data_IF_679545362115
#
_entry.id   IF_679545362115
#
_cell.length_a   1.000
_cell.length_b   1.000
_cell.length_c   1.000
_cell.angle_alpha   90.00
_cell.angle_beta   90.00
_cell.angle_gamma   90.00
#
_symmetry.space_group_name_H-M   'P 1'
#
loop_
_entity.id
_entity.type
_entity.pdbx_description
1 polymer ?
#
# COMPACT_ATOMS: atom_id res chain seq x y z
N UNK A 1 -33.39 31.11 -20.91
CA UNK A 1 -33.79 30.53 -19.32
C UNK A 1 -34.17 29.16 -18.52
N UNK A 2 -33.73 28.12 -19.47
CA UNK A 2 -33.29 26.87 -18.91
C UNK A 2 -31.87 26.63 -18.32
N UNK A 3 -30.96 27.30 -18.08
CA UNK A 3 -29.54 26.96 -17.85
C UNK A 3 -29.94 26.84 -15.91
N UNK A 4 -30.02 28.04 -15.42
CA UNK A 4 -29.96 27.83 -13.86
C UNK A 4 -30.54 26.75 -13.60
N UNK A 5 -31.93 26.20 -13.81
CA UNK A 5 -32.50 25.06 -13.32
C UNK A 5 -32.21 24.12 -13.32
N UNK A 6 -31.43 23.58 -14.52
CA UNK A 6 -30.65 22.31 -14.70
C UNK A 6 -29.06 22.45 -13.86
N UNK A 7 -28.40 23.67 -13.59
CA UNK A 7 -27.45 23.45 -12.62
C UNK A 7 -27.86 23.44 -11.11
N UNK A 8 -28.81 24.44 -10.64
CA UNK A 8 -29.45 24.18 -9.28
C UNK A 8 -29.85 22.61 -9.26
N UNK A 9 -30.46 21.86 -10.03
CA UNK A 9 -30.91 20.38 -9.91
C UNK A 9 -29.71 19.53 -9.81
N UNK A 10 -28.55 20.34 -10.71
CA UNK A 10 -27.56 19.47 -10.68
C UNK A 10 -26.69 19.30 -9.19
N UNK A 11 -26.63 20.57 -8.65
CA UNK A 11 -26.31 20.97 -7.24
C UNK A 11 -26.83 20.11 -6.21
N UNK A 12 -28.30 20.35 -6.61
CA UNK A 12 -29.62 19.53 -5.71
C UNK A 12 -29.04 18.00 -5.62
N UNK A 13 -29.20 17.52 -6.48
CA UNK A 13 -28.88 16.14 -6.83
C UNK A 13 -27.51 15.64 -6.33
N UNK A 14 -26.47 16.49 -6.64
CA UNK A 14 -25.07 16.28 -6.34
C UNK A 14 -25.04 16.49 -4.72
N UNK A 15 -25.30 16.90 -4.15
CA UNK A 15 -25.36 17.36 -2.49
C UNK A 15 -26.29 16.12 -2.01
N UNK A 16 -27.43 15.59 -2.68
CA UNK A 16 -28.58 14.84 -2.11
C UNK A 16 -27.96 13.34 -2.02
N UNK A 17 -26.92 13.32 -2.94
CA UNK A 17 -25.98 11.79 -3.28
C UNK A 17 -24.55 11.93 -2.55
N UNK A 18 -24.22 13.28 -2.43
CA UNK A 18 -22.92 13.09 -1.39
C UNK A 18 -23.12 12.78 0.02
N UNK A 19 -24.28 13.05 0.56
CA UNK A 19 -24.48 13.31 1.79
C UNK A 19 -25.17 11.40 2.52
N UNK A 20 -24.32 10.50 2.00
CA UNK A 20 -24.00 9.15 2.31
C UNK A 20 -22.48 9.25 3.36
N UNK A 21 -21.54 9.89 2.93
CA UNK A 21 -20.35 9.99 3.68
C UNK A 21 -19.77 11.27 3.89
N UNK A 22 -19.25 11.06 4.75
CA UNK A 22 -18.68 12.85 5.10
C UNK A 22 -17.55 13.31 4.60
N UNK A 23 -17.37 13.34 3.20
CA UNK A 23 -16.14 13.95 2.06
C UNK A 23 -15.04 14.38 2.65
N UNK A 24 -14.84 15.18 3.54
CA UNK A 24 -13.91 16.01 4.58
C UNK A 24 -13.29 14.41 4.93
N UNK A 25 -13.35 14.01 5.74
CA UNK A 25 -12.96 12.89 6.53
C UNK A 25 -12.47 11.75 5.50
N UNK A 26 -13.25 11.20 4.49
CA UNK A 26 -13.04 10.56 3.54
C UNK A 26 -11.53 11.16 2.69
N UNK A 27 -11.89 12.25 2.49
CA UNK A 27 -10.77 12.57 1.19
C UNK A 27 -9.30 12.80 2.27
N UNK A 28 -9.62 13.56 3.68
CA UNK A 28 -8.06 12.93 4.72
C UNK A 28 -7.97 12.11 4.63
N UNK A 29 -8.71 10.74 5.05
CA UNK A 29 -8.31 9.06 4.89
C UNK A 29 -7.43 9.13 3.77
N UNK A 30 -8.45 9.76 2.55
CA UNK A 30 -7.19 9.54 0.89
C UNK A 30 -6.03 9.86 0.83
N UNK A 31 -6.20 11.10 0.99
CA UNK A 31 -5.09 12.13 0.71
C UNK A 31 -3.94 11.78 1.76
N UNK A 32 -4.27 11.31 3.00
CA UNK A 32 -3.03 11.54 4.37
C UNK A 32 -2.05 10.30 4.43
N UNK A 33 -3.29 9.04 3.84
CA UNK A 33 -2.71 7.68 3.75
C UNK A 33 -1.67 7.33 3.01
N UNK A 34 -0.50 7.35 3.73
CA UNK A 34 1.12 7.34 3.34
C UNK A 34 2.22 6.27 3.86
N UNK A 35 2.97 6.06 3.11
CA UNK A 35 4.14 4.88 3.82
C UNK A 35 4.78 5.74 5.22
N UNK A 36 4.68 5.17 6.16
CA UNK A 36 4.75 5.62 7.75
C UNK A 36 6.18 4.44 7.94
N UNK A 37 6.86 5.14 8.17
CA UNK A 37 8.46 4.20 8.51
C UNK A 37 9.42 5.40 9.59
N UNK A 38 10.02 6.27 9.80
CA UNK A 38 10.32 6.69 10.77
C UNK A 38 9.60 7.22 12.16
N UNK A 39 7.96 6.97 11.72
CA UNK A 39 7.04 7.48 13.04
C UNK A 39 6.27 6.30 13.25
N UNK A 40 7.05 5.11 13.15
CA UNK A 40 6.44 3.89 13.84
C UNK A 40 6.45 3.80 15.07
N UNK A 41 5.48 3.10 15.71
CA UNK A 41 6.22 3.25 17.45
C UNK A 41 6.23 1.96 17.42
N UNK A 42 7.56 1.62 17.67
CA UNK A 42 8.25 0.51 18.24
C UNK A 42 7.55 -0.55 19.19
N UNK A 43 7.49 0.69 20.78
CA UNK A 43 7.62 -0.37 22.01
C UNK A 43 6.06 -0.69 21.79
N UNK A 44 4.67 0.18 21.41
CA UNK A 44 3.15 0.18 21.25
C UNK A 44 3.13 -1.25 21.04
N UNK A 45 2.34 -2.47 21.92
CA UNK A 45 1.77 -3.53 20.82
C UNK A 45 0.57 -3.28 19.79
N UNK A 46 0.49 -3.97 18.74
CA UNK A 46 -0.53 -3.64 17.90
C UNK A 46 -1.93 -5.30 18.45
N UNK A 47 -2.98 -4.83 18.64
CA UNK A 47 -3.31 -6.41 18.72
C UNK A 47 -3.99 -6.56 17.62
N UNK A 48 -3.77 -8.27 17.79
CA UNK A 48 -4.22 -8.95 16.56
C UNK A 48 -5.65 -9.06 16.23
N UNK A 49 -6.72 -8.62 17.10
CA UNK A 49 -7.91 -8.37 16.81
C UNK A 49 -8.11 -7.38 15.84
N UNK A 50 -7.13 -6.20 15.55
CA UNK A 50 -7.37 -5.00 15.12
C UNK A 50 -7.22 -4.93 13.81
N UNK A 51 -5.84 -5.93 13.94
CA UNK A 51 -4.84 -6.20 11.92
C UNK A 51 -6.31 -7.18 11.71
N UNK A 52 -6.79 -8.11 12.13
CA UNK A 52 -7.91 -9.04 11.62
C UNK A 52 -9.06 -8.04 10.99
N UNK A 53 -9.53 -7.07 12.03
CA UNK A 53 -10.53 -5.84 11.77
C UNK A 53 -10.23 -5.07 10.26
N UNK A 54 -8.87 -4.96 10.41
CA UNK A 54 -8.40 -4.15 9.10
C UNK A 54 -8.30 -4.87 7.97
N UNK A 55 -8.14 -6.49 8.25
CA UNK A 55 -7.79 -7.49 6.97
C UNK A 55 -9.68 -7.68 6.42
N UNK A 56 -10.68 -7.95 7.50
CA UNK A 56 -12.24 -7.95 7.28
C UNK A 56 -12.94 -6.66 6.39
N UNK A 57 -12.23 -5.58 6.74
CA UNK A 57 -12.93 -4.40 5.57
C UNK A 57 -11.89 -4.88 4.71
N UNK A 58 -10.53 -4.91 4.46
CA UNK A 58 -10.03 -5.15 3.57
C UNK A 58 -10.36 -5.92 2.28
N UNK A 59 -10.80 -6.95 2.53
CA UNK A 59 -11.47 -8.28 1.94
C UNK A 59 -13.16 -7.94 1.10
N UNK A 60 -13.90 -6.35 1.56
CA UNK A 60 -14.62 -6.44 0.66
C UNK A 60 -14.35 -5.67 -0.68
N UNK A 61 -12.86 -5.17 -0.85
CA UNK A 61 -12.07 -4.89 -2.39
C UNK A 61 -12.67 -5.74 -3.50
N UNK A 62 -13.05 -5.13 -4.68
CA UNK A 62 -13.38 -5.73 -5.51
C UNK A 62 -12.32 -7.18 -6.10
N UNK A 63 -12.65 -8.92 -6.21
CA UNK A 63 -11.97 -10.12 -6.80
C UNK A 63 -12.30 -10.12 -7.92
N UNK A 64 -11.96 -10.14 -8.93
CA UNK A 64 -11.87 -10.95 -10.23
C UNK A 64 -12.87 -12.14 -10.30
N UNK A 65 -13.93 -12.21 -10.72
CA UNK A 65 -15.05 -12.98 -10.46
C UNK A 65 -15.50 -13.46 -9.27
N UNK A 66 -15.13 -12.26 -8.46
CA UNK A 66 -15.51 -12.90 -6.78
C UNK A 66 -14.80 -14.38 -6.27
N UNK A 67 -13.25 -14.49 -6.87
CA UNK A 67 -13.04 -15.44 -6.46
C UNK A 67 -11.82 -15.12 -5.37
N UNK A 68 -12.12 -15.05 -4.29
CA UNK A 68 -11.30 -14.56 -3.03
C UNK A 68 -10.25 -15.60 -3.08
N UNK A 69 -9.02 -15.53 -3.68
CA UNK A 69 -7.60 -15.87 -4.07
C UNK A 69 -6.86 -15.27 -2.73
N UNK A 70 -7.06 -14.31 -2.18
CA UNK A 70 -6.01 -13.85 -1.68
C UNK A 70 -6.11 -14.71 0.58
N UNK A 71 -4.70 -14.62 0.55
CA UNK A 71 -4.54 -15.14 1.81
C UNK A 71 -3.65 -13.82 2.73
N UNK A 72 -3.89 -14.06 3.94
CA UNK A 72 -2.54 -12.94 4.80
C UNK A 72 -2.11 -13.84 5.53
N UNK A 73 -0.75 -13.25 5.95
CA UNK A 73 -0.01 -13.99 6.73
C UNK A 73 0.22 -12.92 7.35
N UNK A 74 0.08 -12.92 9.08
CA UNK A 74 0.23 -11.99 10.10
C UNK A 74 1.37 -12.08 11.11
N UNK A 75 2.31 -11.61 11.18
CA UNK A 75 3.84 -12.84 11.75
C UNK A 75 4.40 -11.21 12.89
N UNK A 76 3.76 -11.66 14.43
CA UNK A 76 4.12 -10.75 15.13
C UNK A 76 5.26 -11.46 16.37
N UNK A 77 5.65 -13.19 15.42
CA UNK A 77 6.69 -13.76 16.42
C UNK A 77 8.04 -13.21 16.17
N UNK A 78 8.60 -12.99 17.07
CA UNK A 78 10.02 -12.19 17.41
C UNK A 78 11.03 -13.15 16.03
N UNK A 79 11.37 -14.18 16.18
CA UNK A 79 12.38 -14.94 15.70
C UNK A 79 11.84 -14.74 14.20
N UNK A 80 10.59 -15.04 13.59
CA UNK A 80 10.29 -15.47 12.52
C UNK A 80 10.44 -13.57 11.89
N UNK A 81 10.12 -12.24 12.46
CA UNK A 81 10.17 -11.44 11.94
C UNK A 81 12.03 -10.95 11.86
N UNK A 82 12.49 -11.33 12.81
CA UNK A 82 14.00 -11.21 12.96
C UNK A 82 14.51 -11.96 11.69
N UNK A 83 14.42 -13.07 10.92
CA UNK A 83 14.37 -13.70 10.03
C UNK A 83 14.05 -12.99 8.80
N UNK A 84 12.99 -12.84 8.89
CA UNK A 84 12.37 -11.49 7.54
C UNK A 84 12.87 -10.16 7.44
N UNK A 85 13.69 -9.33 8.30
CA UNK A 85 14.16 -8.57 8.50
C UNK A 85 15.56 -8.71 8.25
N UNK A 86 16.16 -9.60 7.77
CA UNK A 86 17.60 -10.04 7.45
C UNK A 86 17.69 -10.69 6.13
N UNK A 87 16.63 -11.00 5.48
CA UNK A 87 16.06 -11.30 4.23
C UNK A 87 15.73 -9.95 3.59
N UNK A 88 15.23 -9.06 4.27
CA UNK A 88 14.78 -7.63 3.67
C UNK A 88 15.92 -6.68 3.86
N UNK A 89 17.02 -6.61 4.65
CA UNK A 89 18.25 -6.10 4.53
C UNK A 89 19.00 -6.47 3.11
N UNK A 90 19.04 -7.74 3.08
CA UNK A 90 19.84 -8.34 1.98
C UNK A 90 19.38 -8.08 0.81
N UNK A 91 17.60 -8.38 0.52
CA UNK A 91 17.67 -7.41 -0.62
C UNK A 91 17.60 -6.01 -0.64
N UNK A 92 18.20 -5.29 0.45
CA UNK A 92 18.03 -3.71 0.35
C UNK A 92 19.44 -3.44 -0.18
N UNK A 93 20.58 -3.84 0.67
CA UNK A 93 21.81 -3.49 0.36
C UNK A 93 21.88 -3.27 -1.48
N UNK A 94 21.83 -4.23 -2.26
CA UNK A 94 21.98 -3.82 -3.39
C UNK A 94 21.22 -2.72 -4.08
N UNK A 95 19.71 -2.32 -3.79
CA UNK A 95 18.52 -1.26 -4.16
C UNK A 95 19.21 0.06 -3.73
N UNK A 96 19.48 0.07 -2.55
CA UNK A 96 19.92 1.63 -2.54
C UNK A 96 21.00 2.40 -2.98
N UNK A 97 22.08 1.27 -3.64
CA UNK A 97 23.16 1.71 -3.97
C UNK A 97 22.62 1.83 -5.29
N UNK A 98 21.54 1.10 -6.37
CA UNK A 98 20.84 1.51 -7.35
C UNK A 98 20.64 2.93 -7.17
N UNK A 99 19.81 2.67 -6.09
CA UNK A 99 18.85 4.04 -5.97
C UNK A 99 19.68 5.53 -6.00
N UNK A 100 20.97 5.39 -5.13
CA UNK A 100 22.01 6.56 -5.19
C UNK A 100 22.85 6.70 -6.31
N UNK A 101 22.66 6.05 -7.13
CA UNK A 101 23.51 6.15 -8.67
C UNK A 101 22.30 6.95 -9.42
N UNK A 102 21.12 6.19 -9.45
CA UNK A 102 19.85 6.87 -10.42
C UNK A 102 19.50 8.33 -9.95
N UNK A 103 20.01 8.38 -8.16
CA UNK A 103 19.96 10.22 -8.00
C UNK A 103 20.71 11.00 -7.99
N UNK A 104 21.88 10.53 -8.90
CA UNK A 104 23.40 11.14 -9.01
C UNK A 104 23.22 11.23 -10.46
N UNK A 105 22.63 10.13 -11.34
CA UNK A 105 22.23 10.47 -12.82
C UNK A 105 20.77 11.11 -13.14
N UNK A 106 19.96 11.86 -12.38
CA UNK A 106 19.01 12.12 -12.60
C UNK A 106 19.04 13.86 -11.63
N UNK A 107 19.70 13.95 -10.75
CA UNK A 107 19.44 15.01 -9.95
C UNK A 107 18.14 15.30 -9.06
N UNK A 108 17.76 14.32 -9.04
CA UNK A 108 16.41 14.41 -7.83
C UNK A 108 17.20 14.70 -6.69
N UNK A 109 15.91 16.00 -5.53
CA UNK A 109 16.58 16.68 -4.46
C UNK A 109 15.63 15.71 -3.88
N UNK A 110 14.24 15.41 -4.32
CA UNK A 110 13.78 14.66 -3.18
C UNK A 110 14.00 13.01 -2.49
N UNK A 111 14.76 12.51 -3.29
CA UNK A 111 15.44 11.27 -3.43
C UNK A 111 16.25 11.01 -2.18
N UNK A 112 16.86 12.08 -1.40
CA UNK A 112 17.61 11.97 0.25
C UNK A 112 16.62 11.75 1.48
N UNK A 113 15.72 12.31 1.03
CA UNK A 113 15.02 12.01 2.36
C UNK A 113 13.90 11.03 2.45
N UNK A 114 13.94 10.13 0.98
CA UNK A 114 13.12 8.61 0.38
C UNK A 114 14.06 7.96 0.59
N UNK A 115 15.17 7.60 0.55
CA UNK A 115 16.51 6.80 0.78
C UNK A 115 16.45 7.24 1.97
N UNK A 116 17.00 7.65 3.16
CA UNK A 116 17.21 7.46 4.31
C UNK A 116 16.22 7.22 5.44
N UNK A 117 14.63 7.79 4.93
CA UNK A 117 13.45 6.40 5.59
C UNK A 117 13.30 5.63 4.96
N UNK A 118 13.54 5.13 3.48
CA UNK A 118 13.76 3.17 3.52
C UNK A 118 15.07 2.75 4.03
N UNK A 119 15.99 3.11 4.29
CA UNK A 119 17.37 2.87 5.06
C UNK A 119 16.58 2.47 6.55
N UNK A 120 15.89 3.82 7.11
CA UNK A 120 15.69 3.38 8.44
C UNK A 120 14.76 2.14 8.45
N UNK A 121 13.67 2.10 7.27
CA UNK A 121 12.73 1.06 7.45
C UNK A 121 13.34 -0.66 7.76
N UNK A 122 14.57 -0.97 6.92
CA UNK A 122 15.53 -1.85 6.62
C UNK A 122 16.24 -2.25 8.04
N UNK A 123 16.53 -1.15 8.75
CA UNK A 123 17.14 -1.35 10.24
C UNK A 123 16.51 -1.64 11.05
N UNK A 124 14.78 -1.13 11.26
CA UNK A 124 14.24 -1.15 12.19
C UNK A 124 13.23 -2.56 12.18
N UNK A 125 13.19 -3.09 10.78
CA UNK A 125 11.80 -4.27 9.80
C UNK A 125 11.22 -4.82 11.28
N UNK A 126 12.26 -5.69 12.00
CA UNK A 126 11.76 -6.75 12.56
C UNK A 126 11.97 -6.38 14.07
N UNK A 127 11.60 -4.98 14.45
CA UNK A 127 11.39 -4.70 15.95
C UNK A 127 10.19 -4.12 15.70
N UNK A 128 8.91 -4.00 14.51
CA UNK A 128 8.38 -3.37 14.10
C UNK A 128 7.15 -4.36 14.86
N UNK A 129 6.02 -4.02 15.71
CA UNK A 129 4.98 -4.99 16.22
C UNK A 129 4.62 -6.06 15.39
N UNK A 130 4.15 -6.40 14.31
CA UNK A 130 3.94 -7.17 13.62
C UNK A 130 3.95 -6.71 12.10
N UNK A 131 3.92 -7.29 10.75
CA UNK A 131 4.29 -7.48 9.47
C UNK A 131 3.22 -8.14 8.94
N UNK A 132 2.58 -7.65 7.97
CA UNK A 132 1.36 -8.27 7.21
C UNK A 132 1.37 -8.46 5.95
N UNK A 133 1.70 -9.91 5.19
CA UNK A 133 1.93 -10.10 3.88
C UNK A 133 0.79 -10.67 3.18
N UNK A 134 0.47 -9.86 2.30
CA UNK A 134 -0.77 -9.81 1.13
C UNK A 134 -0.09 -11.02 0.44
N UNK A 135 -0.97 -12.45 0.34
CA UNK A 135 -0.44 -13.33 -0.69
C UNK A 135 -1.90 -13.36 -1.57
N UNK A 136 -1.31 -14.05 -2.73
CA UNK A 136 -2.54 -14.55 -3.50
C UNK A 136 -2.35 -15.98 -4.01
N UNK A 137 -3.51 -16.98 -3.81
CA UNK A 137 -3.33 -17.81 -4.60
C UNK A 137 -3.06 -18.63 -5.87
N UNK A 138 -2.02 -19.16 -5.99
CA UNK A 138 -1.61 -19.76 -7.60
C UNK A 138 -0.23 -18.58 -7.82
N UNK A 139 0.18 -18.74 -8.96
CA UNK A 139 1.80 -18.29 -10.00
C UNK A 139 1.30 -17.78 -11.40
N UNK A 140 1.72 -16.71 -11.18
CA UNK A 140 1.92 -16.41 -12.89
C UNK A 140 2.81 -17.09 -13.81
N UNK A 141 2.58 -17.97 -14.61
CA UNK A 141 3.31 -18.17 -15.61
C UNK A 141 4.84 -17.13 -16.41
N UNK A 142 5.78 -17.19 -16.74
CA UNK A 142 6.63 -15.79 -16.95
C UNK A 142 5.69 -15.87 -18.11
N UNK A 143 5.33 -16.78 -19.41
CA UNK A 143 4.19 -15.84 -20.43
C UNK A 143 3.00 -15.42 -19.92
N UNK A 144 2.76 -15.53 -19.27
CA UNK A 144 1.48 -14.93 -18.89
C UNK A 144 0.64 -13.25 -19.41
N UNK A 145 -0.35 -13.32 -20.38
CA UNK A 145 -0.48 -11.86 -20.78
C UNK A 145 -0.97 -10.85 -20.10
N UNK A 146 -0.72 -9.97 -20.49
CA UNK A 146 -1.28 -8.46 -19.60
C UNK A 146 -2.45 -8.68 -18.96
N UNK A 147 -3.65 -8.92 -19.63
CA UNK A 147 -4.99 -9.84 -18.92
C UNK A 147 -4.36 -10.65 -17.88
N UNK A 148 -3.78 -11.17 -17.83
CA UNK A 148 -3.69 -12.62 -16.69
C UNK A 148 -2.96 -11.66 -15.28
N UNK A 149 -1.67 -11.19 -16.08
CA UNK A 149 -1.02 -10.43 -14.84
C UNK A 149 -2.31 -9.37 -14.19
N UNK A 150 -2.67 -8.56 -14.66
CA UNK A 150 -3.54 -7.54 -14.50
C UNK A 150 -5.06 -8.22 -13.70
N UNK A 151 -5.57 -9.06 -13.63
CA UNK A 151 -6.75 -9.52 -13.11
C UNK A 151 -5.70 -10.56 -11.86
N UNK A 152 -4.91 -11.08 -12.05
CA UNK A 152 -4.14 -11.26 -10.80
C UNK A 152 -3.88 -10.79 -10.04
N UNK A 153 -2.89 -9.87 -10.15
CA UNK A 153 -2.72 -8.67 -9.21
C UNK A 153 -3.79 -7.12 -9.12
N UNK A 154 -4.86 -6.78 -9.62
CA UNK A 154 -6.07 -6.18 -9.46
C UNK A 154 -7.02 -7.02 -8.23
N UNK A 155 -7.01 -8.27 -8.26
CA UNK A 155 -7.33 -9.08 -7.43
C UNK A 155 -7.02 -8.96 -5.80
N UNK A 156 -6.00 -8.52 -5.36
CA UNK A 156 -5.05 -8.96 -4.23
C UNK A 156 -4.78 -7.27 -3.90
N UNK A 157 -4.18 -6.25 -4.98
CA UNK A 157 -3.60 -5.41 -4.62
C UNK A 157 -4.99 -4.00 -4.03
N UNK A 158 -6.13 -3.82 -4.57
CA UNK A 158 -6.77 -3.18 -3.81
C UNK A 158 -7.26 -3.35 -2.73
N UNK A 159 -7.17 -4.83 -2.35
CA UNK A 159 -7.63 -4.97 -1.21
C UNK A 159 -6.40 -5.22 0.05
N UNK A 160 -4.91 -4.89 -0.42
CA UNK A 160 -3.76 -4.03 0.32
C UNK A 160 -3.53 -3.09 0.43
N UNK A 161 -3.99 -2.30 -0.36
CA UNK A 161 -4.87 -0.57 -0.37
C UNK A 161 -5.64 -0.55 0.50
N UNK A 162 -6.75 -0.82 0.60
CA UNK A 162 -7.87 -0.96 1.83
C UNK A 162 -7.62 -1.33 3.43
N UNK A 163 -6.37 -2.65 3.03
CA UNK A 163 -6.05 -2.58 4.27
C UNK A 163 -4.94 -1.84 4.82
N UNK A 164 -4.33 -0.83 3.99
CA UNK A 164 -3.93 0.09 4.78
C UNK A 164 -4.68 1.15 5.29
N UNK A 165 -5.80 1.91 4.60
CA UNK A 165 -6.55 3.01 4.37
C UNK A 165 -7.15 2.65 5.82
N UNK A 166 -7.85 0.72 6.17
CA UNK A 166 -8.19 0.82 7.43
C UNK A 166 -7.13 0.55 8.79
N UNK A 167 -6.00 0.25 8.60
CA UNK A 167 -5.28 0.65 9.27
C UNK A 167 -5.13 1.81 9.83
N UNK A 168 -5.04 2.95 8.73
CA UNK A 168 -5.02 4.47 8.90
C UNK A 168 -5.84 4.89 10.01
N UNK A 169 -7.04 4.84 9.09
CA UNK A 169 -8.18 4.98 9.74
C UNK A 169 -8.40 4.51 11.43
N UNK A 170 -7.59 3.47 12.21
CA UNK A 170 -7.66 2.96 13.34
C UNK A 170 -6.69 3.29 14.18
N UNK A 171 -5.78 4.39 13.27
CA UNK A 171 -4.48 5.00 14.38
C UNK A 171 -2.73 4.11 13.67
N UNK A 172 -2.98 3.31 12.93
CA UNK A 172 -1.86 2.86 12.73
C UNK A 172 -1.37 3.21 11.61
N UNK A 173 0.24 2.87 11.33
CA UNK A 173 0.77 3.21 10.49
C UNK A 173 1.40 2.34 9.65
N UNK A 174 1.40 2.03 8.40
CA UNK A 174 1.47 1.09 7.50
C UNK A 174 2.35 1.46 6.04
N UNK A 175 3.87 0.75 5.68
CA UNK A 175 4.35 1.02 4.64
C UNK A 175 4.32 -0.10 3.62
N UNK A 176 3.87 0.20 2.15
CA UNK A 176 3.99 -1.03 1.30
C UNK A 176 5.36 -0.83 0.82
N UNK A 177 5.52 -2.29 0.62
CA UNK A 177 7.03 -2.73 0.52
C UNK A 177 7.32 -3.81 -0.23
N UNK A 178 8.04 -3.94 -0.86
CA UNK A 178 8.23 -5.31 -1.68
C UNK A 178 9.68 -5.68 -2.24
N UNK A 179 11.04 -5.26 -1.42
CA UNK A 179 12.00 -5.42 -1.88
C UNK A 179 12.39 -7.23 -1.00
N UNK A 180 11.60 -7.55 -0.31
CA UNK A 180 11.41 -8.64 0.47
C UNK A 180 11.23 -10.12 -0.97
N UNK A 181 10.67 -9.80 -1.66
CA UNK A 181 9.79 -10.38 -3.17
C UNK A 181 11.17 -10.41 -3.79
N UNK A 182 12.39 -10.20 -3.60
CA UNK A 182 14.11 -10.50 -4.38
C UNK A 182 14.11 -11.99 -4.00
N UNK A 183 13.45 -12.45 -2.32
CA UNK A 183 13.99 -13.75 -1.82
C UNK A 183 12.88 -14.08 -1.20
N UNK A 184 11.46 -14.22 -2.22
CA UNK A 184 10.11 -14.44 -2.16
C UNK A 184 10.33 -16.06 -1.36
N UNK A 185 11.44 -16.80 -1.73
CA UNK A 185 11.61 -18.22 -1.67
C UNK A 185 12.18 -18.11 -0.12
N UNK A 186 12.86 -17.13 0.62
CA UNK A 186 13.50 -17.56 1.71
C UNK A 186 12.44 -17.31 2.75
N UNK A 187 11.75 -16.10 2.48
CA UNK A 187 10.58 -15.58 3.19
C UNK A 187 9.47 -16.76 3.42
N UNK A 188 9.00 -17.45 2.56
CA UNK A 188 7.99 -18.65 2.00
C UNK A 188 8.57 -19.80 2.70
N UNK A 189 9.61 -19.70 3.61
CA UNK A 189 10.65 -21.13 4.03
C UNK A 189 10.42 -20.60 5.53
N UNK A 190 10.25 -19.58 5.86
CA UNK A 190 10.45 -18.85 7.11
C UNK A 190 9.12 -19.20 7.63
N UNK A 191 7.92 -18.50 6.77
CA UNK A 191 6.54 -18.65 7.43
C UNK A 191 5.62 -19.83 6.87
N UNK A 192 6.48 -20.97 6.08
CA UNK A 192 6.03 -22.52 5.59
C UNK A 192 5.05 -21.92 4.58
N UNK A 193 5.31 -20.80 3.56
CA UNK A 193 4.44 -20.67 2.49
C UNK A 193 4.30 -21.30 1.60
N UNK A 194 3.18 -22.11 0.88
CA UNK A 194 3.50 -22.88 -0.51
C UNK A 194 4.00 -22.60 -1.46
N UNK A 195 4.73 -23.19 -2.35
CA UNK A 195 5.63 -22.66 -3.43
C UNK A 195 4.47 -21.67 -4.58
N UNK A 196 3.19 -22.62 -4.33
CA UNK A 196 1.83 -22.37 -5.42
C UNK A 196 1.25 -20.67 -4.68
N UNK A 197 1.66 -20.42 -3.89
CA UNK A 197 1.30 -19.23 -3.18
C UNK A 197 2.13 -18.03 -3.38
N UNK A 198 1.92 -16.66 -4.20
CA UNK A 198 2.43 -15.78 -4.65
C UNK A 198 2.28 -14.43 -3.08
N UNK A 199 3.36 -13.97 -2.94
CA UNK A 199 3.30 -13.08 -2.09
C UNK A 199 3.75 -11.61 -2.75
N UNK A 200 2.99 -10.56 -2.23
CA UNK A 200 2.83 -9.46 -3.40
C UNK A 200 3.40 -8.42 -2.94
N UNK A 201 3.43 -8.33 -1.43
CA UNK A 201 3.50 -6.81 -0.75
C UNK A 201 4.18 -7.47 0.34
N UNK A 202 5.06 -6.61 1.81
CA UNK A 202 4.94 -6.80 2.78
C UNK A 202 4.13 -5.48 3.44
N UNK A 203 3.87 -5.25 4.80
CA UNK A 203 3.31 -3.90 5.10
C UNK A 203 3.95 -4.19 7.10
N UNK A 204 4.72 -3.96 7.10
CA UNK A 204 5.01 -3.44 8.54
C UNK A 204 4.14 -2.39 9.22
N UNK A 205 3.28 -2.82 10.35
CA UNK A 205 1.91 -2.55 11.12
C UNK A 205 2.40 -1.70 12.78
N UNK A 206 2.31 -0.35 12.97
CA UNK A 206 2.67 -0.01 14.49
C UNK A 206 1.43 0.87 14.36
N UNK A 207 1.44 1.65 15.92
CA UNK A 207 1.05 2.62 15.79
C UNK A 207 1.81 3.89 14.90
N UNK A 208 1.59 4.96 15.11
CA UNK A 208 2.68 5.87 14.58
C UNK A 208 2.24 7.19 16.16
N UNK A 209 3.87 8.31 15.79
CA UNK A 209 4.08 8.62 17.03
C UNK A 209 3.49 10.22 16.16
N UNK A 210 3.54 11.18 16.60
CA UNK A 210 3.37 12.51 16.71
C UNK A 210 1.95 12.94 15.78
N UNK A 211 1.76 14.00 15.04
CA UNK A 211 0.75 14.77 14.78
C UNK A 211 0.37 13.67 13.34
N UNK A 212 -0.76 14.52 12.79
CA UNK A 212 -1.53 13.52 11.47
C UNK A 212 -0.42 14.25 10.30
N UNK A 213 -0.87 13.64 9.07
CA UNK A 213 -0.03 14.01 7.85
C UNK A 213 -0.83 14.39 6.77
N UNK A 214 0.36 15.12 6.23
CA UNK A 214 -0.20 16.12 5.20
C UNK A 214 -0.31 15.36 3.91
N UNK A 215 -1.01 15.96 2.68
CA UNK A 215 -1.31 15.17 1.73
C UNK A 215 0.37 15.28 0.86
N UNK A 216 0.95 14.12 -0.06
CA UNK A 216 2.08 14.81 -0.61
C UNK A 216 1.61 15.67 -1.83
N UNK A 217 2.69 16.13 -2.37
CA UNK A 217 2.84 16.43 -3.95
C UNK A 217 3.06 15.41 -4.46
N UNK A 218 2.13 15.97 -5.65
CA UNK A 218 1.38 14.91 -6.77
C UNK A 218 1.50 16.46 -7.86
N UNK A 219 1.55 15.62 -9.24
CA UNK A 219 1.17 15.99 -10.49
C UNK A 219 0.07 17.00 -10.67
N UNK A 220 -0.37 18.18 -11.17
CA UNK A 220 -2.00 18.53 -10.96
C UNK A 220 -2.46 17.38 -11.93
N UNK A 221 -3.92 17.30 -11.96
CA UNK A 221 -4.91 15.88 -12.84
C UNK A 221 -4.67 16.55 -14.36
N UNK A 222 -4.62 17.56 -14.83
CA UNK A 222 -4.41 17.89 -15.98
C UNK A 222 -3.38 17.52 -16.35
N UNK A 223 -2.10 17.22 -16.41
CA UNK A 223 -0.82 16.67 -16.46
C UNK A 223 -1.18 14.85 -16.51
N UNK A 224 -1.94 14.36 -15.99
CA UNK A 224 -2.26 13.01 -15.82
C UNK A 224 -3.55 12.21 -16.25
N UNK A 225 -4.35 13.02 -16.95
CA UNK A 225 -5.71 12.98 -17.47
C UNK A 225 -6.28 13.29 -18.79
N UNK A 226 -6.40 12.46 -19.72
CA UNK A 226 -6.22 12.65 -21.40
C UNK A 226 -7.98 12.30 -21.31
N UNK A 227 -8.60 13.18 -22.06
CA UNK A 227 -10.20 12.95 -22.82
C UNK A 227 -10.00 12.26 -23.94
N UNK A 228 -10.55 11.67 -24.51
CA UNK A 228 -11.40 10.48 -25.51
C UNK A 228 -9.96 9.83 -26.14
N UNK A 229 -8.64 10.20 -25.65
CA UNK A 229 -7.36 9.94 -27.02
C UNK A 229 -5.99 10.59 -26.04
N UNK A 230 -5.18 9.97 -25.97
CA UNK A 230 -3.80 9.83 -25.50
C UNK A 230 -3.06 11.43 -25.65
N UNK A 231 -2.94 11.63 -25.01
CA UNK A 231 -2.44 13.05 -24.89
C UNK A 231 -3.54 14.52 -25.08
N UNK A 232 -4.79 14.37 -25.32
CA UNK A 232 -5.38 14.94 -25.72
C UNK A 232 -6.05 15.36 -24.23
N UNK A 233 -6.17 17.22 -24.33
CA UNK A 233 -6.34 17.38 -22.89
C UNK A 233 -7.40 17.36 -22.23
N UNK A 234 -7.72 17.54 -21.10
CA UNK A 234 -9.37 17.41 -20.42
C UNK A 234 -9.85 19.20 -20.46
N UNK A 235 -9.40 20.43 -20.38
CA UNK A 235 -9.50 21.40 -20.29
C UNK A 235 -8.39 22.29 -21.26
#
# INVERSE_FOLDING_TARGET
MLSWATELIGELVYEAMASQFDLDQTDRLLTTTRAVRKRLDLERPVPRDLILDCIRVATQAPAGANIQKWRWMIVDDPAKKLAIGEIYRKAYAPYIKMQQQAVADTGRTDAGKIMESSDHLAQILDQVPALVIPCQLGRLEPTATNQEVSGFYGSILPATWSFMLAARSRGLGTAWTTLHLKFEQEVAEVLGIPSTVTQVALTPVAYYTGDDFKPASRLGVEKVCYLNGWKEPVA
#
